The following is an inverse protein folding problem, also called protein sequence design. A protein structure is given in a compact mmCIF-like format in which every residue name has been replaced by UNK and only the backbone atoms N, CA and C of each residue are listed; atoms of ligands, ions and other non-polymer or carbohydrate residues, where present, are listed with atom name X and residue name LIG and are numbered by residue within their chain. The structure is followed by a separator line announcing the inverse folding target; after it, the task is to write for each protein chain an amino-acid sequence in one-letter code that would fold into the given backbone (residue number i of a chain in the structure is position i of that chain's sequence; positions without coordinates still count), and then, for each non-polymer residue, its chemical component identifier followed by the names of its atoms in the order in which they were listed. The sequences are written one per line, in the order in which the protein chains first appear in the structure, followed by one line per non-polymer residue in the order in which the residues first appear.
data_IF_087634159700
#
_entry.id   IF_087634159700
#
_cell.length_a   1.000
_cell.length_b   1.000
_cell.length_c   1.000
_cell.angle_alpha   90.00
_cell.angle_beta   90.00
_cell.angle_gamma   90.00
#
_symmetry.space_group_name_H-M   'P 1'
#
loop_
_entity.id
_entity.type
_entity.pdbx_description
1 polymer ?
#
# COMPACT_ATOMS: atom_id res chain seq x y z
N UNK A 1 13.27 -1.12 3.47
CA UNK A 1 13.35 -0.99 2.28
C UNK A 1 13.99 0.26 1.64
N UNK A 2 14.94 0.08 0.52
CA UNK A 2 14.98 1.26 -0.15
C UNK A 2 13.93 1.74 -1.18
N UNK A 3 13.11 2.22 -1.09
CA UNK A 3 12.29 3.15 -2.76
C UNK A 3 12.87 3.74 -3.82
N UNK A 4 13.45 3.67 -4.53
CA UNK A 4 14.34 4.69 -5.84
C UNK A 4 13.98 4.53 -6.80
N UNK A 5 14.66 5.39 -7.43
CA UNK A 5 13.99 5.44 -9.25
C UNK A 5 15.53 4.50 -10.08
N UNK A 6 15.75 3.74 -10.63
CA UNK A 6 17.19 3.83 -11.10
C UNK A 6 17.92 4.23 -11.99
N UNK A 7 17.50 5.70 -12.01
CA UNK A 7 18.26 6.66 -12.73
C UNK A 7 19.67 6.86 -11.07
N UNK A 8 18.83 6.35 -10.08
CA UNK A 8 19.94 7.09 -8.73
C UNK A 8 20.74 6.07 -8.26
N UNK A 9 20.83 4.57 -9.35
CA UNK A 9 21.47 3.62 -8.81
C UNK A 9 22.20 3.47 -8.04
N UNK A 10 23.54 4.41 -8.33
CA UNK A 10 24.79 4.32 -7.96
C UNK A 10 25.04 4.78 -6.37
N UNK A 11 24.24 6.37 -6.40
CA UNK A 11 23.98 6.60 -5.23
C UNK A 11 23.38 5.52 -4.17
N UNK A 12 22.14 5.38 -4.33
CA UNK A 12 21.44 4.49 -3.29
C UNK A 12 22.29 2.99 -3.46
N UNK A 13 23.07 2.54 -4.39
CA UNK A 13 24.01 1.56 -3.97
C UNK A 13 24.92 1.79 -3.25
N UNK A 14 25.85 2.94 -2.78
CA UNK A 14 26.43 3.29 -2.25
C UNK A 14 25.66 3.44 -0.49
N UNK A 15 24.28 4.31 -0.50
CA UNK A 15 23.88 4.35 0.86
C UNK A 15 23.19 3.09 1.20
N UNK A 16 23.08 1.75 0.41
CA UNK A 16 23.12 0.77 1.04
C UNK A 16 24.06 -0.06 1.09
N UNK A 17 25.36 -0.05 1.06
CA UNK A 17 26.73 -0.76 1.35
C UNK A 17 26.77 -0.03 2.49
N UNK A 18 26.31 1.51 3.28
CA UNK A 18 27.06 1.92 4.62
C UNK A 18 26.07 1.36 5.34
N UNK A 19 24.23 1.15 5.32
CA UNK A 19 23.29 0.35 5.88
C UNK A 19 23.93 -0.51 6.52
N UNK A 20 23.96 -1.32 5.52
CA UNK A 20 24.38 -3.05 5.72
C UNK A 20 25.62 -2.63 6.21
N UNK A 21 26.35 -1.96 5.91
CA UNK A 21 27.92 -1.76 6.99
C UNK A 21 27.44 -1.77 8.69
N UNK A 22 26.52 -0.80 9.09
CA UNK A 22 26.29 -0.31 9.88
C UNK A 22 25.05 -1.71 10.87
N UNK A 23 25.03 -2.62 10.21
CA UNK A 23 23.89 -3.34 10.61
C UNK A 23 22.44 -3.58 10.57
N UNK A 24 22.03 -3.01 9.53
CA UNK A 24 20.52 -2.56 8.99
C UNK A 24 20.48 -3.81 7.87
N UNK A 25 19.15 -4.46 8.26
CA UNK A 25 18.73 -5.57 6.88
C UNK A 25 17.89 -4.72 6.37
N UNK A 26 18.70 -4.49 5.25
CA UNK A 26 18.00 -3.73 3.96
C UNK A 26 17.82 -4.27 2.77
N UNK A 27 16.29 -4.30 2.31
CA UNK A 27 15.89 -4.10 1.14
C UNK A 27 16.27 -3.97 0.03
N UNK A 28 16.69 -3.40 -1.48
CA UNK A 28 16.32 -2.63 -2.50
C UNK A 28 16.36 -3.51 -3.92
N UNK A 29 15.89 -3.03 -4.62
CA UNK A 29 15.90 -3.23 -6.01
C UNK A 29 16.78 -3.06 -7.09
N UNK A 30 18.25 -4.19 -6.72
CA UNK A 30 19.00 -3.47 -7.84
C UNK A 30 19.17 -4.16 -9.51
N UNK A 31 18.36 -5.32 -9.80
CA UNK A 31 18.07 -5.64 -10.86
C UNK A 31 16.87 -5.52 -11.07
N UNK A 32 16.53 -5.09 -11.83
CA UNK A 32 14.99 -4.97 -13.04
C UNK A 32 14.28 -5.86 -13.03
N UNK A 33 13.26 -6.25 -11.66
CA UNK A 33 12.61 -7.66 -11.68
C UNK A 33 12.19 -7.93 -12.66
N UNK A 34 12.60 -9.38 -12.92
CA UNK A 34 11.69 -9.98 -13.92
C UNK A 34 10.89 -11.58 -13.05
N UNK A 35 9.54 -10.94 -13.43
CA UNK A 35 8.21 -11.76 -13.20
C UNK A 35 7.28 -10.76 -12.38
N UNK A 36 6.89 -11.71 -11.01
CA UNK A 36 6.11 -10.68 -10.28
C UNK A 36 6.80 -9.57 -9.02
N UNK A 37 6.89 -8.63 -10.21
CA UNK A 37 7.67 -7.37 -9.54
C UNK A 37 6.75 -7.01 -8.46
N UNK A 38 5.44 -7.17 -8.60
CA UNK A 38 4.65 -5.92 -7.46
C UNK A 38 4.50 -7.16 -6.18
N UNK A 39 4.78 -8.16 -6.19
CA UNK A 39 4.47 -9.26 -5.22
C UNK A 39 5.75 -8.91 -4.25
N UNK A 40 6.64 -9.02 -4.87
CA UNK A 40 8.13 -8.80 -4.20
C UNK A 40 8.02 -7.72 -3.72
N UNK A 41 7.69 -6.64 -4.08
CA UNK A 41 7.46 -5.20 -3.58
C UNK A 41 6.73 -5.10 -2.58
N UNK A 42 5.48 -5.11 -2.49
CA UNK A 42 4.23 -5.59 -1.48
C UNK A 42 4.94 -5.99 -0.34
N UNK A 43 5.55 -7.41 -0.41
CA UNK A 43 6.05 -8.24 0.71
C UNK A 43 7.48 -7.48 0.96
N UNK A 44 8.32 -6.91 0.37
CA UNK A 44 9.31 -5.72 0.84
C UNK A 44 9.02 -4.80 1.83
N UNK A 45 7.47 -4.17 1.53
CA UNK A 45 7.18 -3.02 2.24
C UNK A 45 6.49 -3.48 3.55
N UNK A 46 5.97 -4.65 3.71
CA UNK A 46 5.39 -5.53 4.72
C UNK A 46 6.02 -5.76 5.57
N UNK A 47 7.30 -6.43 5.06
CA UNK A 47 8.46 -7.30 5.77
C UNK A 47 9.33 -5.67 6.59
N UNK A 48 9.16 -4.31 6.25
CA UNK A 48 10.00 -3.27 6.49
C UNK A 48 9.84 -2.69 7.44
N UNK A 49 9.63 -2.58 8.43
CA UNK A 49 9.25 -1.09 9.66
C UNK A 49 9.40 -0.01 9.01
N UNK A 50 10.83 0.59 8.36
CA UNK A 50 11.15 1.74 7.53
C UNK A 50 11.21 1.59 5.87
N UNK A 51 10.73 2.84 5.40
CA UNK A 51 10.59 2.54 3.67
C UNK A 51 11.74 4.07 4.02
N UNK A 52 12.66 3.81 3.15
CA UNK A 52 13.52 5.33 2.86
C UNK A 52 12.56 5.34 1.64
N UNK A 53 12.08 6.80 0.86
CA UNK A 53 11.86 7.15 -0.24
C UNK A 53 13.19 8.00 -0.75
N UNK A 54 13.68 8.01 -1.82
CA UNK A 54 14.65 8.38 -2.70
C UNK A 54 14.31 9.61 -4.00
N UNK A 55 14.22 10.52 -2.78
CA UNK A 55 13.49 11.94 -4.08
C UNK A 55 13.90 12.34 -4.93
N UNK A 56 13.75 12.15 -6.46
CA UNK A 56 14.03 12.72 -7.42
C UNK A 56 12.93 12.80 -8.38
N UNK A 57 13.09 13.81 -9.21
CA UNK A 57 12.04 14.16 -10.67
C UNK A 57 11.51 12.67 -10.97
N UNK A 58 13.04 11.80 -11.32
CA UNK A 58 12.16 10.40 -12.34
C UNK A 58 11.76 9.60 -11.01
N UNK A 59 11.63 9.97 -9.54
CA UNK A 59 11.23 9.22 -8.58
C UNK A 59 9.95 9.40 -8.64
N UNK A 60 9.82 10.67 -8.79
CA UNK A 60 8.10 11.43 -8.50
C UNK A 60 7.75 10.73 -9.92
N UNK A 61 7.79 10.36 -11.39
CA UNK A 61 7.55 10.15 -12.37
C UNK A 61 7.58 8.41 -12.92
N UNK A 62 8.29 7.39 -11.99
CA UNK A 62 7.89 6.44 -11.64
C UNK A 62 6.82 5.62 -10.95
N UNK A 63 5.78 5.00 -11.80
CA UNK A 63 4.93 4.69 -11.09
C UNK A 63 5.10 3.66 -10.50
N UNK A 64 5.76 2.65 -10.19
CA UNK A 64 6.50 1.77 -9.37
C UNK A 64 6.85 2.45 -7.93
N UNK A 65 7.57 3.56 -8.00
CA UNK A 65 7.78 4.54 -6.89
C UNK A 65 6.54 4.92 -6.40
N UNK A 66 5.91 5.34 -7.25
CA UNK A 66 4.60 5.64 -6.75
C UNK A 66 3.78 4.89 -6.12
N UNK A 67 3.61 3.48 -6.67
CA UNK A 67 2.83 2.77 -5.74
C UNK A 67 3.36 2.08 -4.81
N UNK A 68 4.87 2.38 -4.52
CA UNK A 68 5.82 2.03 -3.18
C UNK A 68 5.37 2.77 -2.15
N UNK A 69 5.54 4.11 -2.57
CA UNK A 69 5.58 5.38 -1.38
C UNK A 69 3.97 5.39 -1.01
N UNK A 70 3.06 5.20 -1.64
CA UNK A 70 1.81 5.22 -1.46
C UNK A 70 1.18 3.77 -0.44
N UNK A 71 1.83 2.50 -0.84
CA UNK A 71 1.90 1.32 0.15
C UNK A 71 2.09 1.59 1.05
N UNK A 72 3.41 1.95 1.10
CA UNK A 72 4.43 2.51 2.52
C UNK A 72 3.49 3.26 3.60
N UNK A 73 2.75 3.97 2.95
CA UNK A 73 1.85 5.11 3.37
C UNK A 73 0.66 4.44 4.11
N UNK A 74 -0.44 3.94 3.49
CA UNK A 74 -1.22 2.83 3.50
C UNK A 74 -0.98 1.88 4.47
N UNK A 75 0.22 1.41 4.40
CA UNK A 75 0.71 0.23 6.10
C UNK A 75 1.50 0.86 6.94
N UNK A 76 1.53 1.94 6.97
CA UNK A 76 1.98 2.98 8.04
C UNK A 76 3.19 2.57 8.17
N UNK A 77 4.15 2.75 7.63
CA UNK A 77 5.14 2.31 7.58
C UNK A 77 5.94 3.42 7.79
N UNK A 78 7.03 3.35 8.77
CA UNK A 78 7.85 4.95 8.95
C UNK A 78 8.25 5.12 7.28
N UNK A 79 8.24 6.43 7.26
CA UNK A 79 8.73 6.71 5.70
C UNK A 79 10.01 8.06 6.45
N UNK A 80 11.29 7.67 5.32
CA UNK A 80 11.75 8.60 6.11
C UNK A 80 12.90 9.28 4.53
N UNK A 81 11.73 10.55 3.62
CA UNK A 81 12.63 11.05 2.92
C UNK A 81 13.94 11.38 2.99
N UNK A 82 14.57 10.87 1.35
CA UNK A 82 16.21 11.91 1.36
C UNK A 82 16.18 12.41 -0.25
N UNK A 83 16.67 13.35 0.28
CA UNK A 83 17.00 14.14 -1.41
C UNK A 83 18.18 13.99 -1.95
N UNK A 84 18.04 13.20 -3.56
CA UNK A 84 19.29 12.66 -4.19
C UNK A 84 19.13 13.87 -5.58
N UNK A 85 18.33 14.16 -5.52
CA UNK A 85 18.49 15.57 -6.83
C UNK A 85 18.62 16.73 -6.47
N UNK A 86 19.51 17.45 -6.65
CA UNK A 86 20.03 18.60 -7.08
C UNK A 86 18.88 19.72 -7.25
N UNK A 87 18.40 20.42 -6.37
CA UNK A 87 17.42 21.30 -7.06
C UNK A 87 15.83 21.05 -6.97
N UNK A 88 15.60 19.90 -6.60
CA UNK A 88 14.53 18.94 -6.43
C UNK A 88 13.23 19.95 -5.47
N UNK A 89 12.58 19.87 -6.13
CA UNK A 89 11.10 20.01 -4.82
C UNK A 89 9.99 18.99 -4.74
N UNK A 90 9.55 18.27 -4.11
CA UNK A 90 8.60 17.53 -4.23
C UNK A 90 7.21 18.03 -4.30
N UNK A 91 6.65 17.84 -5.23
CA UNK A 91 4.92 18.35 -5.73
C UNK A 91 4.19 17.24 -5.82
N UNK A 92 3.00 17.42 -6.15
CA UNK A 92 1.89 16.68 -6.42
C UNK A 92 1.60 15.37 -5.27
N UNK A 93 1.18 14.33 -6.19
CA UNK A 93 1.17 12.88 -5.07
C UNK A 93 2.41 13.08 -3.82
N UNK A 94 3.72 13.12 -4.80
CA UNK A 94 4.73 12.75 -3.64
C UNK A 94 4.88 13.92 -2.16
N UNK A 95 4.70 15.08 -2.93
CA UNK A 95 4.47 16.18 -1.81
C UNK A 95 3.20 15.89 -0.92
N UNK A 96 2.15 15.65 -1.23
CA UNK A 96 0.96 15.03 0.01
C UNK A 96 1.30 13.70 0.80
N UNK A 97 2.62 13.09 0.46
CA UNK A 97 3.39 11.85 1.03
C UNK A 97 4.11 12.41 2.09
N UNK A 98 4.69 13.19 1.55
CA UNK A 98 5.65 13.77 2.37
C UNK A 98 6.09 14.65 3.20
N UNK A 99 5.35 15.77 2.45
CA UNK A 99 5.42 17.50 2.65
C UNK A 99 5.36 17.59 4.49
N UNK A 100 4.49 16.68 5.02
CA UNK A 100 5.04 16.96 6.79
C UNK A 100 6.16 16.19 7.47
N UNK A 101 7.07 15.61 6.61
CA UNK A 101 8.44 14.93 6.97
C UNK A 101 9.77 15.65 6.93
N UNK A 102 10.72 15.60 7.87
CA UNK A 102 11.93 16.25 7.69
C UNK A 102 12.38 15.27 6.70
N UNK A 103 13.34 15.94 5.79
CA UNK A 103 14.27 15.24 5.23
C UNK A 103 15.75 15.27 5.05
N UNK A 104 16.57 14.15 4.84
CA UNK A 104 17.76 14.62 4.76
C UNK A 104 18.23 14.76 3.43
N UNK A 105 18.93 15.68 3.09
CA UNK A 105 19.23 16.44 1.37
C UNK A 105 21.04 15.95 1.75
N UNK A 106 21.27 14.88 0.75
CA UNK A 106 22.60 14.42 0.33
C UNK A 106 23.00 15.48 -0.94
N UNK A 107 22.50 16.72 -1.76
CA UNK A 107 22.87 17.61 -1.94
C UNK A 107 23.53 18.86 -1.31
N UNK A 108 23.24 18.67 -0.15
CA UNK A 108 23.39 19.82 0.94
C UNK A 108 24.99 19.63 1.89
N UNK A 109 24.45 17.97 2.51
CA UNK A 109 25.51 18.17 3.31
C UNK A 109 26.96 16.75 2.15
N UNK A 110 28.35 16.93 3.02
CA UNK A 110 29.08 15.78 2.68
C UNK A 110 28.59 14.00 2.89
N UNK A 111 28.78 13.37 2.01
CA UNK A 111 28.06 12.37 1.70
C UNK A 111 28.26 11.17 3.24
N UNK A 112 29.34 11.07 4.13
CA UNK A 112 29.24 10.70 5.69
C UNK A 112 28.32 11.83 6.31
N UNK A 113 28.35 12.65 6.59
CA UNK A 113 27.13 13.92 7.17
C UNK A 113 25.90 13.26 6.88
N UNK A 114 25.70 13.37 5.43
CA UNK A 114 24.40 12.90 5.55
C UNK A 114 23.67 11.86 5.92
N UNK A 115 24.88 10.66 5.36
CA UNK A 115 24.63 9.05 6.58
C UNK A 115 24.34 9.09 7.83
N UNK A 116 24.99 9.87 8.41
CA UNK A 116 24.51 10.48 9.75
C UNK A 116 23.60 10.62 10.02
N UNK A 117 22.96 12.10 9.73
CA UNK A 117 21.62 12.10 9.58
C UNK A 117 20.49 10.97 9.47
N UNK A 118 20.83 10.27 8.43
CA UNK A 118 19.91 9.41 7.96
C UNK A 118 20.07 8.20 8.93
N UNK A 119 21.18 8.11 9.77
CA UNK A 119 20.86 6.51 10.76
C UNK A 119 20.70 7.80 12.23
N UNK A 120 20.75 8.78 12.30
CA UNK A 120 19.42 9.82 12.98
C UNK A 120 18.49 9.04 13.13
N UNK A 121 17.65 9.87 11.80
CA UNK A 121 16.21 9.39 11.13
C UNK A 121 15.95 7.89 11.42
N UNK A 122 16.51 7.14 11.14
CA UNK A 122 16.16 5.43 11.80
C UNK A 122 16.43 4.75 12.65
N UNK A 123 17.13 5.41 13.65
CA UNK A 123 17.03 5.10 14.75
C UNK A 123 15.80 5.80 15.66
N UNK A 124 15.67 6.52 15.40
CA UNK A 124 13.99 7.63 16.30
C UNK A 124 12.90 6.33 15.98
N UNK A 125 13.13 5.40 17.11
CA UNK A 125 11.33 4.75 17.64
C UNK A 125 10.90 5.63 17.71
N UNK A 126 9.18 5.15 17.04
CA UNK A 126 8.30 6.29 17.11
C UNK A 126 7.80 6.21 19.01
N UNK A 127 8.22 7.22 19.38
CA UNK A 127 7.36 7.28 20.95
C UNK A 127 5.93 7.10 20.80
N UNK A 128 5.54 6.26 21.23
CA UNK A 128 4.32 5.95 21.18
C UNK A 128 3.81 6.89 22.57
N UNK A 129 3.21 7.87 21.91
CA UNK A 129 2.41 8.98 22.86
C UNK A 129 1.09 8.39 23.67
N UNK A 130 0.90 7.19 24.44
CA UNK A 130 -0.15 6.73 25.16
C UNK A 130 -0.55 8.25 26.36
N UNK A 131 -1.54 8.98 25.14
CA UNK A 131 -2.41 9.67 25.91
C UNK A 131 -3.50 9.10 27.00
N UNK A 132 -2.69 8.10 28.02
CA UNK A 132 -3.60 8.05 29.16
C UNK A 132 -3.13 9.33 30.09
N UNK A 133 -3.55 10.04 30.67
CA UNK A 133 -3.83 10.72 31.33
C UNK A 133 -5.09 10.90 32.14
N UNK A 134 -4.92 10.95 33.59
CA UNK A 134 -6.05 10.54 34.55
C UNK A 134 -7.42 11.21 35.07
N UNK A 135 -8.75 11.45 35.05
CA UNK A 135 -9.37 11.70 35.80
C UNK A 135 -10.09 11.20 36.62
N UNK A 136 -9.96 11.90 37.88
CA UNK A 136 -10.38 11.37 39.39
C UNK A 136 -12.13 11.83 39.15
N UNK A 137 -13.13 11.59 40.15
CA UNK A 137 -14.63 11.64 40.08
C UNK A 137 -14.28 12.77 40.85
N UNK A 138 -15.66 13.52 40.23
CA UNK A 138 -16.72 14.19 41.22
C UNK A 138 -17.96 13.83 40.77
N UNK A 139 -18.77 13.26 41.68
CA UNK A 139 -20.03 13.04 42.02
C UNK A 139 -20.91 14.88 42.40
N UNK A 140 -22.26 15.13 42.64
CA UNK A 140 -23.53 14.58 42.19
C UNK A 140 -24.14 15.36 41.46
N UNK A 141 -25.13 15.18 40.86
CA UNK A 141 -26.41 15.97 41.21
C UNK A 141 -27.93 15.31 40.29
N UNK A 142 -28.83 14.42 40.75
CA UNK A 142 -29.58 13.86 40.25
C UNK A 142 -30.93 14.61 39.91
N UNK A 143 -31.69 14.42 38.92
CA UNK A 143 -32.58 14.58 38.60
C UNK A 143 -33.32 13.61 37.49
N UNK A 144 -34.29 12.43 37.71
CA UNK A 144 -34.82 11.79 37.06
C UNK A 144 -36.16 12.17 36.33
N UNK A 145 -36.53 11.89 34.90
CA UNK A 145 -37.41 11.96 34.43
C UNK A 145 -37.95 10.38 33.68
N UNK A 146 -38.18 9.59 33.54
CA UNK A 146 -38.91 8.78 33.06
C UNK A 146 -38.62 8.08 31.46
N UNK A 147 -38.57 6.77 30.69
CA UNK A 147 -38.90 5.53 30.55
C UNK A 147 -38.90 6.28 28.75
N UNK A 148 -38.52 5.72 27.81
CA UNK A 148 -38.38 4.82 26.54
C UNK A 148 -37.64 4.48 26.32
N UNK A 149 -37.57 2.77 26.43
CA UNK A 149 -36.67 2.12 25.31
C UNK A 149 -37.19 1.82 24.21
N UNK A 150 -36.40 2.65 23.31
CA UNK A 150 -36.19 2.25 22.12
C UNK A 150 -35.07 1.27 21.78
N UNK A 151 -35.26 -0.38 22.23
CA UNK A 151 -34.17 -1.01 21.31
C UNK A 151 -33.45 -0.84 20.20
N UNK A 152 -32.28 -0.69 19.80
CA UNK A 152 -31.57 -0.72 18.42
C UNK A 152 -32.09 -1.59 18.21
N UNK A 153 -32.56 -1.69 16.08
CA UNK A 153 -33.34 -2.75 15.67
C UNK A 153 -32.45 -3.56 15.12
N UNK A 154 -32.52 -4.89 15.58
CA UNK A 154 -32.09 -5.83 15.21
C UNK A 154 -31.96 -6.16 13.89
N UNK A 155 -30.50 -5.51 13.20
CA UNK A 155 -30.50 -5.89 11.88
C UNK A 155 -29.81 -7.12 11.66
N UNK A 156 -31.03 -8.06 11.27
CA UNK A 156 -31.32 -9.06 10.72
C UNK A 156 -29.76 -9.62 10.11
N UNK A 157 -29.32 -10.28 11.09
CA UNK A 157 -28.50 -11.26 10.30
C UNK A 157 -29.12 -12.58 9.88
N UNK A 158 -28.72 -12.61 8.53
CA UNK A 158 -28.55 -14.21 7.83
C UNK A 158 -28.91 -14.16 6.26
N UNK A 159 -28.20 -13.25 5.37
CA UNK A 159 -28.13 -13.79 4.08
C UNK A 159 -27.05 -14.68 4.13
N UNK A 160 -26.86 -16.18 4.09
CA UNK A 160 -25.34 -16.60 3.82
C UNK A 160 -24.32 -15.80 2.57
N UNK A 161 -23.56 -15.30 2.94
CA UNK A 161 -22.78 -14.39 2.57
C UNK A 161 -21.82 -15.78 1.48
N UNK A 162 -22.16 -16.21 0.55
CA UNK A 162 -21.23 -17.30 -0.13
C UNK A 162 -19.68 -16.32 -0.32
N UNK A 163 -18.65 -16.80 0.89
CA UNK A 163 -17.52 -16.81 0.87
C UNK A 163 -16.46 -17.20 -0.44
N UNK A 164 -17.66 -18.26 -1.06
CA UNK A 164 -16.84 -18.58 -2.64
C UNK A 164 -17.22 -17.65 -3.60
N UNK A 165 -16.04 -17.21 -3.90
CA UNK A 165 -16.14 -16.30 -4.71
C UNK A 165 -16.32 -16.95 -5.79
N UNK A 166 -16.70 -18.02 -6.50
CA UNK A 166 -16.99 -18.41 -7.47
C UNK A 166 -18.48 -18.31 -8.09
N UNK A 167 -19.36 -17.57 -7.27
CA UNK A 167 -21.05 -17.64 -6.91
C UNK A 167 -21.21 -16.44 -6.55
N UNK A 168 -20.10 -15.35 -6.68
CA UNK A 168 -20.53 -14.09 -6.67
C UNK A 168 -21.15 -13.28 -8.05
N UNK A 169 -22.26 -12.88 -8.28
CA UNK A 169 -22.85 -12.09 -9.22
C UNK A 169 -21.87 -11.01 -9.28
N UNK A 170 -22.37 -10.05 -9.99
CA UNK A 170 -21.70 -8.67 -10.56
C UNK A 170 -21.92 -7.45 -9.84
N UNK A 171 -23.23 -7.53 -9.21
CA UNK A 171 -23.13 -6.81 -7.90
C UNK A 171 -22.80 -6.69 -6.46
N UNK A 172 -22.48 -8.20 -6.50
CA UNK A 172 -21.54 -8.80 -5.51
C UNK A 172 -19.96 -8.35 -5.74
N UNK A 173 -19.45 -8.36 -6.85
CA UNK A 173 -18.50 -7.91 -7.34
C UNK A 173 -18.34 -6.43 -7.17
N UNK A 174 -19.19 -5.84 -7.36
CA UNK A 174 -19.41 -4.46 -7.41
C UNK A 174 -19.09 -4.11 -6.17
N UNK A 175 -20.06 -4.23 -4.75
CA UNK A 175 -19.98 -3.68 -3.52
C UNK A 175 -18.39 -4.59 -2.76
N UNK A 176 -18.31 -5.57 -3.16
CA UNK A 176 -16.76 -6.40 -2.56
C UNK A 176 -15.82 -4.80 -2.76
N UNK A 177 -15.77 -4.73 -4.47
CA UNK A 177 -14.99 -3.98 -4.97
C UNK A 177 -14.64 -2.53 -3.87
N UNK A 178 -15.76 -1.60 -3.77
CA UNK A 178 -16.10 -0.44 -3.12
C UNK A 178 -15.71 -0.27 -1.91
N UNK A 179 -16.33 -1.72 -1.00
CA UNK A 179 -15.82 -1.64 0.21
C UNK A 179 -13.92 -1.90 0.26
N UNK A 180 -13.80 -2.11 -0.71
CA UNK A 180 -12.38 -2.46 0.15
C UNK A 180 -11.32 -1.11 -0.80
N UNK A 181 -12.27 -0.24 -1.17
CA UNK A 181 -11.88 1.49 -1.92
C UNK A 181 -11.40 1.48 -3.15
N UNK A 182 -11.40 -0.13 -4.60
CA UNK A 182 -10.73 0.07 -5.53
C UNK A 182 -11.71 0.34 -6.41
N UNK A 183 -12.01 1.66 -6.24
CA UNK A 183 -13.02 2.74 -7.14
C UNK A 183 -12.58 2.54 -8.39
N UNK A 184 -11.52 2.73 -9.24
CA UNK A 184 -11.23 2.42 -10.17
C UNK A 184 -11.31 0.70 -10.95
N UNK A 185 -11.33 0.21 -10.51
CA UNK A 185 -11.50 -0.92 -10.84
C UNK A 185 -12.98 -1.51 -10.39
N UNK A 186 -13.81 -1.12 -9.91
CA UNK A 186 -15.29 -0.89 -10.08
C UNK A 186 -16.14 -0.29 -11.37
N UNK A 187 -15.02 1.04 -11.56
CA UNK A 187 -15.84 1.47 -12.60
C UNK A 187 -15.59 0.93 -13.89
N UNK A 188 -14.10 -0.25 -13.70
CA UNK A 188 -13.64 -0.78 -14.89
C UNK A 188 -14.32 -2.27 -15.23
N UNK A 189 -14.48 -2.77 -14.36
CA UNK A 189 -15.23 -4.33 -13.62
C UNK A 189 -16.60 -4.49 -13.98
N UNK A 190 -17.37 -3.41 -14.24
CA UNK A 190 -18.88 -3.41 -14.29
C UNK A 190 -19.56 -4.50 -14.47
N UNK A 191 -19.14 -5.18 -15.80
CA UNK A 191 -20.12 -6.30 -16.41
C UNK A 191 -19.00 -7.75 -15.62
N UNK A 192 -18.16 -7.84 -14.67
CA UNK A 192 -17.20 -8.73 -13.93
C UNK A 192 -18.46 -9.59 -13.01
N UNK A 193 -18.67 -10.62 -13.44
CA UNK A 193 -18.56 -11.97 -11.98
C UNK A 193 -17.90 -12.37 -11.36
N UNK A 194 -18.07 -12.94 -10.47
CA UNK A 194 -16.67 -13.77 -9.40
C UNK A 194 -16.02 -14.59 -10.54
N UNK A 195 -16.66 -15.55 -11.62
CA UNK A 195 -15.80 -16.27 -12.24
C UNK A 195 -14.64 -15.35 -12.78
N UNK A 196 -15.38 -14.09 -13.50
CA UNK A 196 -14.43 -13.67 -14.83
C UNK A 196 -13.01 -12.61 -13.45
N UNK A 197 -13.57 -12.44 -12.77
CA UNK A 197 -12.58 -11.97 -11.48
C UNK A 197 -11.24 -13.04 -11.24
N UNK A 198 -11.66 -14.30 -10.66
CA UNK A 198 -11.04 -15.70 -11.04
C UNK A 198 -10.25 -15.71 -12.09
N UNK A 199 -10.65 -15.62 -13.24
CA UNK A 199 -9.72 -16.32 -14.50
C UNK A 199 -9.51 -14.69 -14.97
N UNK A 200 -9.88 -13.27 -14.71
CA UNK A 200 -8.61 -12.47 -14.52
C UNK A 200 -7.48 -12.40 -13.33
N UNK A 201 -7.62 -12.94 -12.56
CA UNK A 201 -6.45 -13.30 -11.16
C UNK A 201 -5.34 -14.17 -11.68
N UNK A 202 -6.02 -15.15 -12.21
CA UNK A 202 -5.05 -16.61 -13.16
C UNK A 202 -4.56 -16.12 -14.24
N UNK A 203 -4.67 -14.80 -15.67
CA UNK A 203 -4.27 -14.71 -16.35
C UNK A 203 -3.05 -13.44 -15.63
N UNK A 204 -3.03 -12.34 -15.08
CA UNK A 204 -2.77 -11.76 -14.06
C UNK A 204 -1.18 -12.55 -13.10
N UNK A 205 -1.42 -13.56 -13.12
CA UNK A 205 -1.14 -14.64 -12.39
C UNK A 205 0.54 -15.79 -13.58
N UNK A 206 -0.24 -15.90 -14.51
CA UNK A 206 0.50 -17.12 -14.70
C UNK A 206 0.73 -16.39 -16.55
N UNK A 207 0.94 -15.43 -16.75
CA UNK A 207 1.20 -15.00 -18.57
C UNK A 207 2.02 -13.27 -18.09
N UNK A 208 2.77 -13.14 -19.00
CA UNK A 208 3.61 -11.81 -19.50
C UNK A 208 2.93 -10.65 -18.84
N UNK A 209 3.03 -10.54 -17.54
CA UNK A 209 2.52 -9.51 -16.67
C UNK A 209 2.29 -7.89 -17.39
N UNK A 210 3.63 -8.10 -18.27
CA UNK A 210 3.51 -6.26 -19.07
C UNK A 210 2.15 -6.45 -20.10
N UNK A 211 1.57 -7.39 -21.01
CA UNK A 211 0.94 -7.62 -21.94
C UNK A 211 -0.61 -7.75 -21.30
N UNK A 212 -0.60 -7.96 -19.81
CA UNK A 212 -2.35 -7.82 -19.18
C UNK A 212 -2.34 -6.37 -19.04
N UNK A 213 -1.17 -5.98 -18.20
CA UNK A 213 -1.40 -4.89 -17.71
C UNK A 213 -1.35 -3.69 -19.20
N UNK A 214 -0.92 -3.89 -20.16
CA UNK A 214 -0.83 -2.87 -20.99
C UNK A 214 -2.91 -2.98 -22.02
N UNK A 215 -3.33 -3.91 -22.13
CA UNK A 215 -4.41 -4.31 -22.26
C UNK A 215 -5.36 -3.24 -21.22
N UNK A 216 -5.50 -3.52 -19.81
CA UNK A 216 -5.77 -3.41 -19.09
C UNK A 216 -5.50 -1.55 -18.48
N UNK A 217 -4.50 -1.36 -19.22
CA UNK A 217 -3.98 0.47 -19.27
C UNK A 217 -4.84 1.03 -20.22
N UNK A 218 -4.71 0.38 -21.35
CA UNK A 218 -5.47 0.72 -22.52
C UNK A 218 -7.37 0.86 -22.80
N UNK A 219 -7.69 -0.27 -21.64
CA UNK A 219 -9.13 -0.45 -21.69
C UNK A 219 -9.62 0.40 -20.45
N UNK A 220 -8.79 1.20 -19.40
CA UNK A 220 -9.11 1.76 -18.30
C UNK A 220 -9.29 3.12 -19.15
N UNK A 221 -7.97 3.92 -19.95
CA UNK A 221 -8.13 5.13 -20.49
C UNK A 221 -9.15 5.07 -21.83
N UNK A 222 -9.34 3.93 -22.40
CA UNK A 222 -10.79 3.64 -23.27
C UNK A 222 -12.18 4.11 -22.72
N UNK A 223 -12.68 3.08 -21.39
CA UNK A 223 -13.43 3.32 -20.56
C UNK A 223 -13.88 4.47 -19.65
N UNK A 224 -12.72 4.72 -18.90
CA UNK A 224 -13.21 5.29 -17.57
C UNK A 224 -11.93 6.98 -17.89
N UNK A 225 -11.61 6.95 -18.42
CA UNK A 225 -11.03 8.38 -18.78
C UNK A 225 -9.76 8.24 -18.33
N UNK A 226 -9.12 7.43 -17.61
CA UNK A 226 -8.08 7.42 -16.23
C UNK A 226 -7.25 5.96 -16.37
N UNK A 227 -5.90 6.54 -15.97
CA UNK A 227 -4.94 5.61 -16.17
C UNK A 227 -5.57 4.47 -15.04
N UNK A 228 -4.83 3.17 -15.27
CA UNK A 228 -5.80 2.12 -14.07
C UNK A 228 -4.52 2.51 -12.88
N UNK A 229 -5.25 2.08 -11.43
CA UNK A 229 -4.20 2.79 -10.40
C UNK A 229 -3.52 1.18 -10.17
N UNK A 230 -1.83 1.46 -10.07
CA UNK A 230 -1.33 0.21 -9.56
C UNK A 230 -1.78 0.02 -8.26
N UNK A 231 -2.24 0.65 -7.89
CA UNK A 231 -2.34 0.32 -6.38
C UNK A 231 -3.89 -0.23 -5.98
N UNK A 232 -4.83 0.03 -7.02
CA UNK A 232 -5.97 -0.49 -6.96
C UNK A 232 -5.93 -1.97 -7.31
N UNK A 233 -5.09 -1.90 -8.55
CA UNK A 233 -4.75 -3.45 -9.00
C UNK A 233 -3.84 -4.20 -8.42
N UNK A 234 -2.94 -3.43 -7.05
CA UNK A 234 -1.61 -4.57 -6.40
C UNK A 234 -2.69 -4.79 -5.07
N UNK A 235 -3.73 -3.99 -4.35
CA UNK A 235 -4.81 -4.50 -3.75
C UNK A 235 -5.43 -5.45 -4.19
N UNK A 236 -6.04 -5.30 -5.20
CA UNK A 236 -6.91 -5.78 -5.95
C UNK A 236 -6.19 -7.52 -5.63
N UNK A 237 -5.29 -7.71 -6.38
CA UNK A 237 -4.45 -8.92 -6.91
C UNK A 237 -4.21 -9.70 -5.32
N UNK A 238 -3.53 -8.71 -3.99
CA UNK A 238 -3.78 -9.08 -3.02
C UNK A 238 -4.89 -9.92 -2.31
N UNK A 239 -5.97 -9.27 -2.60
CA UNK A 239 -7.45 -9.81 -2.24
C UNK A 239 -7.64 -11.12 -2.68
N UNK A 240 -7.13 -11.60 -4.37
CA UNK A 240 -7.90 -12.50 -5.22
C UNK A 240 -6.98 -13.50 -4.54
N UNK A 241 -5.54 -13.51 -4.43
CA UNK A 241 -4.52 -14.45 -3.59
C UNK A 241 -5.36 -14.70 -1.75
N UNK A 242 -5.71 -14.35 -1.45
CA UNK A 242 -6.10 -14.49 -0.25
C UNK A 242 -7.49 -15.00 -0.22
N UNK A 243 -8.49 -14.71 -0.95
CA UNK A 243 -9.72 -15.65 -1.15
C UNK A 243 -9.20 -16.57 -1.76
N UNK A 244 -7.96 -16.87 -2.88
CA UNK A 244 -7.45 -18.43 -3.29
C UNK A 244 -7.07 -19.21 -2.11
N UNK A 245 -6.21 -18.92 -1.08
CA UNK A 245 -5.80 -19.41 -0.25
C UNK A 245 -6.84 -20.05 0.92
N UNK A 246 -8.21 -19.16 0.96
CA UNK A 246 -9.32 -19.57 1.71
C UNK A 246 -10.08 -20.25 0.93
N UNK A 247 -10.33 -20.57 -0.09
CA UNK A 247 -10.80 -21.70 -1.46
C UNK A 247 -10.34 -23.01 -0.55
N UNK A 248 -8.60 -23.04 -0.94
CA UNK A 248 -7.83 -24.24 -0.78
C UNK A 248 -7.77 -24.46 0.52
N UNK A 249 -7.74 -23.62 1.74
CA UNK A 249 -8.42 -24.16 3.17
C UNK A 249 -9.74 -25.12 2.95
N UNK A 250 -10.85 -24.43 2.47
CA UNK A 250 -12.23 -25.16 2.83
C UNK A 250 -12.22 -26.35 2.07
N UNK A 251 -11.26 -26.65 0.79
CA UNK A 251 -10.93 -27.69 0.35
C UNK A 251 -10.59 -28.69 0.89
N UNK A 252 -9.35 -28.66 1.37
CA UNK A 252 -8.54 -29.24 2.27
C UNK A 252 -9.16 -29.97 3.90
N UNK A 253 -10.17 -29.10 4.29
CA UNK A 253 -10.86 -29.07 5.33
C UNK A 253 -12.30 -30.17 5.61
N UNK A 254 -12.59 -30.71 4.36
CA UNK A 254 -13.54 -31.42 4.02
C UNK A 254 -12.87 -33.08 3.83
N UNK A 255 -11.86 -33.05 3.19
CA UNK A 255 -11.13 -34.60 3.12
C UNK A 255 -10.35 -35.20 4.65
#
# INVERSE_FOLDING_TARGET
MISYSHKEKALCKQIYDELIKAGYRVWIDFDQMHGNVMDAMAQAIEQSNTVIICMSEQYRKSNYCRAEAQYAFQRERKIVPILLQKQYKPDGWLLFIIGQLLYVDFNKYEFPRAMQMLHKELKVESVVETHTAPVRPKENTVVAHSTAYISPPEILRSSIVSENILEWTQSRVQDWLLGHNLRQLSRLFTDCDGRSLMYLSKYINNCESQQVLKVLEADSLRRINESISLIELSCFHSLMHEHKKRLQSMYSSNT
#
